data_IF_758348790681
#
_entry.id   IF_758348790681
#
_cell.length_a   1.000
_cell.length_b   1.000
_cell.length_c   1.000
_cell.angle_alpha   90.00
_cell.angle_beta   90.00
_cell.angle_gamma   90.00
#
_symmetry.space_group_name_H-M   'P 1'
#
loop_
_entity.id
_entity.type
_entity.pdbx_description
1 polymer ?
#
# COMPACT_ATOMS: atom_id res chain seq x y z
N UNK A 1 19.98 -13.35 -1.63
CA UNK A 1 19.37 -12.78 -0.27
C UNK A 1 17.84 -12.20 -0.22
N UNK A 2 17.11 -12.91 0.88
CA UNK A 2 15.93 -12.95 0.65
C UNK A 2 15.61 -11.57 0.58
N UNK A 3 14.68 -11.14 -0.52
CA UNK A 3 14.17 -9.73 -1.00
C UNK A 3 13.02 -10.27 0.20
N UNK A 4 13.04 -9.37 1.02
CA UNK A 4 12.24 -9.17 2.30
C UNK A 4 10.85 -8.23 1.71
N UNK A 5 9.73 -9.04 0.99
CA UNK A 5 8.73 -8.52 1.04
C UNK A 5 8.13 -7.44 1.58
N UNK A 6 8.05 -5.88 1.54
CA UNK A 6 7.44 -5.16 2.30
C UNK A 6 5.96 -5.30 3.08
N UNK A 7 5.21 -5.43 1.50
CA UNK A 7 3.73 -5.94 2.27
C UNK A 7 3.97 -7.43 3.07
N UNK A 8 4.87 -8.57 2.81
CA UNK A 8 4.60 -9.35 4.00
C UNK A 8 5.22 -8.77 5.32
N UNK A 9 6.22 -8.17 5.22
CA UNK A 9 6.59 -7.71 6.63
C UNK A 9 4.96 -6.92 7.31
N UNK A 10 4.60 -6.01 6.88
CA UNK A 10 3.58 -5.29 7.63
C UNK A 10 2.41 -6.49 7.50
N UNK A 11 2.23 -7.62 6.92
CA UNK A 11 1.33 -8.53 7.57
C UNK A 11 1.95 -9.32 9.00
N UNK A 12 3.35 -9.77 8.93
CA UNK A 12 3.77 -10.22 10.03
C UNK A 12 3.92 -9.29 11.40
N UNK A 13 3.65 -7.74 10.97
CA UNK A 13 3.32 -6.58 12.14
C UNK A 13 2.09 -7.03 12.59
N UNK A 14 1.22 -7.02 11.53
CA UNK A 14 -0.61 -7.25 12.42
C UNK A 14 -0.36 -8.64 12.78
N UNK A 15 -0.02 -9.71 12.31
CA UNK A 15 -0.41 -10.92 13.46
C UNK A 15 0.59 -11.00 14.73
N UNK A 16 1.57 -10.15 14.76
CA UNK A 16 1.68 -9.94 15.99
C UNK A 16 0.84 -9.45 16.79
N UNK A 17 0.50 -8.01 16.65
CA UNK A 17 -0.56 -7.68 17.20
C UNK A 17 -1.95 -8.45 17.15
N UNK A 18 -2.23 -9.51 17.01
CA UNK A 18 -3.28 -10.33 17.01
C UNK A 18 -3.49 -10.55 18.77
N UNK A 19 -2.65 -10.81 19.55
CA UNK A 19 -2.50 -10.90 20.91
C UNK A 19 -3.01 -9.98 21.58
N UNK A 20 -2.55 -8.80 21.54
CA UNK A 20 -2.55 -7.42 21.89
C UNK A 20 -4.39 -7.11 21.86
N UNK A 21 -5.21 -7.54 20.70
CA UNK A 21 -6.89 -7.17 20.74
C UNK A 21 -7.48 -8.15 20.48
N UNK A 22 -8.64 -7.45 21.75
CA UNK A 22 -9.83 -8.00 21.84
C UNK A 22 -10.28 -9.81 20.98
N UNK A 23 -11.11 -10.37 21.17
CA UNK A 23 -11.33 -11.61 20.91
C UNK A 23 -12.33 -11.31 19.59
N UNK A 24 -13.19 -10.44 19.76
CA UNK A 24 -14.57 -10.36 18.79
C UNK A 24 -13.68 -8.95 17.82
N UNK A 25 -12.71 -8.46 17.50
CA UNK A 25 -12.41 -7.77 16.78
C UNK A 25 -10.87 -8.46 15.90
N UNK A 26 -10.56 -9.53 15.95
CA UNK A 26 -9.79 -10.35 15.26
C UNK A 26 -9.69 -10.85 14.26
N UNK A 27 -11.24 -10.49 13.62
CA UNK A 27 -11.76 -10.80 12.39
C UNK A 27 -11.85 -9.78 11.69
N UNK A 28 -11.45 -8.35 11.90
CA UNK A 28 -10.63 -6.97 10.98
C UNK A 28 -9.54 -7.11 10.68
N UNK A 29 -8.56 -8.06 11.52
CA UNK A 29 -7.57 -7.99 11.34
C UNK A 29 -6.89 -8.71 9.63
N UNK A 30 -7.89 -9.78 9.29
CA UNK A 30 -7.40 -10.32 8.25
C UNK A 30 -7.86 -9.63 7.01
N UNK A 31 -9.52 -8.58 6.86
CA UNK A 31 -9.64 -7.56 6.31
C UNK A 31 -8.53 -6.60 6.22
N UNK A 32 -7.90 -5.93 7.28
CA UNK A 32 -6.52 -5.37 7.19
C UNK A 32 -5.41 -5.25 6.36
N UNK A 33 -5.29 -6.88 6.18
CA UNK A 33 -4.46 -7.50 5.34
C UNK A 33 -4.50 -7.79 3.85
N UNK A 34 -5.47 -6.95 3.56
CA UNK A 34 -6.17 -7.17 2.06
C UNK A 34 -6.35 -5.58 1.60
N UNK A 35 -5.89 -4.61 0.52
CA UNK A 35 -6.18 -3.50 0.59
C UNK A 35 -7.35 -3.27 -0.49
N UNK A 36 -7.99 -2.15 -0.26
CA UNK A 36 -9.68 -2.37 -0.87
C UNK A 36 -9.49 -1.90 -2.12
N UNK A 37 -8.30 -1.22 -2.89
CA UNK A 37 -8.49 -1.41 -4.26
C UNK A 37 -6.77 -0.84 -4.56
N UNK A 38 -6.81 -2.00 -5.65
CA UNK A 38 -5.45 -1.03 -5.83
C UNK A 38 -5.90 -1.19 -7.74
N UNK A 39 -5.16 0.48 -8.22
CA UNK A 39 -5.17 0.56 -9.56
C UNK A 39 -4.10 1.05 -10.22
N UNK A 40 -3.80 0.30 -11.47
CA UNK A 40 -2.07 0.12 -12.32
C UNK A 40 -2.63 0.29 -13.53
N UNK A 41 -1.92 1.69 -13.75
CA UNK A 41 -2.07 2.07 -14.70
C UNK A 41 -0.98 1.88 -15.88
N UNK A 42 -1.02 1.99 -17.35
CA UNK A 42 -0.08 2.95 -17.83
C UNK A 42 0.35 3.73 -18.51
N UNK A 43 0.83 4.78 -18.20
CA UNK A 43 1.38 6.05 -18.53
C UNK A 43 2.05 6.39 -19.82
N UNK A 44 1.63 6.26 -20.80
CA UNK A 44 2.55 6.95 -22.20
C UNK A 44 2.87 8.33 -22.20
N UNK A 45 3.50 8.61 -22.24
CA UNK A 45 4.49 9.92 -22.31
C UNK A 45 5.56 10.19 -23.75
N UNK A 46 5.53 11.23 -24.00
CA UNK A 46 6.16 11.71 -25.26
C UNK A 46 7.59 12.75 -24.73
N UNK A 47 8.22 11.38 -24.92
CA UNK A 47 9.71 12.19 -24.47
C UNK A 47 10.07 13.61 -25.28
N UNK A 48 10.88 14.90 -24.48
CA UNK A 48 11.67 15.90 -25.57
C UNK A 48 12.36 15.13 -26.91
N UNK A 49 12.97 13.77 -27.33
CA UNK A 49 13.63 13.25 -27.96
C UNK A 49 12.56 12.90 -29.28
N UNK A 50 11.12 13.03 -29.24
CA UNK A 50 9.92 12.83 -30.22
C UNK A 50 9.37 11.33 -29.79
N UNK A 51 10.19 10.21 -29.10
CA UNK A 51 9.47 9.00 -28.73
C UNK A 51 9.21 8.60 -27.57
N UNK A 52 7.84 7.94 -27.73
CA UNK A 52 7.02 7.26 -27.13
C UNK A 52 7.61 6.64 -26.07
N UNK A 53 7.61 6.97 -24.53
CA UNK A 53 7.46 5.58 -23.35
C UNK A 53 6.67 5.86 -22.84
N UNK A 54 6.15 4.42 -21.98
CA UNK A 54 5.16 3.85 -21.43
C UNK A 54 6.13 3.51 -19.87
N UNK A 55 5.46 4.23 -18.85
CA UNK A 55 5.92 3.90 -17.47
C UNK A 55 4.63 3.38 -16.96
N UNK A 56 5.26 2.87 -15.85
CA UNK A 56 3.94 2.09 -15.19
C UNK A 56 4.13 2.58 -13.66
N UNK A 57 2.30 3.16 -13.46
CA UNK A 57 1.68 3.59 -12.52
C UNK A 57 0.80 2.86 -11.67
N UNK A 58 1.16 2.95 -10.32
CA UNK A 58 0.26 2.62 -9.07
C UNK A 58 -0.26 3.28 -8.28
N UNK A 59 -1.82 2.81 -8.08
CA UNK A 59 -2.57 3.47 -6.97
C UNK A 59 -2.66 2.43 -6.16
N UNK A 60 -2.78 2.62 -4.74
CA UNK A 60 -3.09 1.53 -3.71
C UNK A 60 -4.06 2.32 -2.95
N UNK A 61 -5.28 2.02 -2.60
CA UNK A 61 -6.32 2.66 -1.32
C UNK A 61 -6.12 1.44 -0.83
N UNK A 62 -5.80 1.44 0.75
CA UNK A 62 -5.75 0.31 1.48
C UNK A 62 -6.78 0.38 2.39
N UNK A 63 -7.38 1.43 2.98
CA UNK A 63 -8.44 2.12 3.84
C UNK A 63 -9.43 2.77 3.89
N UNK A 64 -10.34 3.18 3.40
CA UNK A 64 -11.58 4.25 3.69
C UNK A 64 -12.25 4.55 4.47
N UNK A 65 -12.46 3.26 5.66
CA UNK A 65 -13.03 3.44 6.93
C UNK A 65 -13.90 4.37 7.70
N UNK A 66 -12.19 4.96 7.59
CA UNK A 66 -12.45 6.26 9.05
C UNK A 66 -12.69 7.88 7.65
N UNK A 67 -12.90 7.45 6.96
CA UNK A 67 -12.89 8.74 5.70
C UNK A 67 -12.24 8.74 4.28
N UNK A 68 -12.09 10.02 3.49
CA UNK A 68 -11.07 9.71 2.29
C UNK A 68 -9.23 9.16 2.54
N UNK A 69 -9.09 8.33 1.56
CA UNK A 69 -7.92 7.92 2.15
C UNK A 69 -6.56 9.35 1.48
N UNK A 70 -5.84 9.02 2.40
CA UNK A 70 -4.40 9.53 2.39
C UNK A 70 -2.91 9.68 1.99
N UNK A 71 -2.80 9.67 1.16
CA UNK A 71 -0.97 8.80 1.14
C UNK A 71 -0.05 10.02 -0.33
N UNK A 72 0.97 10.14 0.12
CA UNK A 72 2.20 10.76 -1.21
C UNK A 72 2.13 9.93 -2.17
N UNK A 73 3.09 10.44 -3.28
CA UNK A 73 3.47 10.12 -4.54
C UNK A 73 5.14 9.76 -4.65
N UNK A 74 5.09 8.59 -5.03
CA UNK A 74 6.65 8.40 -5.33
C UNK A 74 6.98 7.69 -6.92
N UNK A 75 8.24 8.81 -7.34
CA UNK A 75 9.17 8.55 -8.61
C UNK A 75 9.97 7.56 -8.18
N UNK A 76 10.06 6.52 -8.27
CA UNK A 76 11.71 6.13 -8.42
C UNK A 76 11.59 4.43 -9.00
N UNK A 77 12.94 4.58 -10.29
CA UNK A 77 12.74 3.26 -10.75
C UNK A 77 12.36 2.24 -10.53
N UNK A 78 12.62 1.60 -8.86
CA UNK A 78 12.42 0.59 -8.26
C UNK A 78 11.50 0.48 -7.94
N UNK A 79 10.08 1.33 -8.13
CA UNK A 79 8.96 1.29 -7.64
C UNK A 79 8.13 -0.23 -7.92
N UNK A 80 7.91 -0.85 -6.98
CA UNK A 80 7.03 -2.13 -6.64
C UNK A 80 5.67 -1.88 -6.10
N UNK A 81 4.85 -3.20 -6.83
CA UNK A 81 2.98 -2.72 -6.23
C UNK A 81 3.25 -3.09 -4.98
N UNK A 82 4.32 -4.54 -4.40
CA UNK A 82 3.97 -4.57 -2.83
C UNK A 82 4.97 -3.60 -2.05
N UNK A 83 5.74 -2.66 -2.81
CA UNK A 83 6.17 -1.63 -1.51
C UNK A 83 4.71 -0.58 -1.42
N UNK A 84 4.07 -0.40 -2.68
CA UNK A 84 3.00 0.44 -2.68
C UNK A 84 2.32 0.00 -1.88
N UNK A 85 1.97 -1.60 -2.10
CA UNK A 85 0.78 -1.67 -0.77
C UNK A 85 1.27 -1.69 0.35
N UNK A 86 2.24 -1.77 1.10
CA UNK A 86 2.89 -1.89 2.45
C UNK A 86 3.12 -0.43 3.02
N UNK A 87 3.38 0.69 2.11
CA UNK A 87 3.28 2.37 2.56
C UNK A 87 1.47 2.49 2.58
N UNK A 88 0.78 2.10 1.80
CA UNK A 88 -0.45 2.63 1.63
C UNK A 88 -1.07 2.15 2.92
N UNK A 89 -0.95 0.82 3.32
CA UNK A 89 -1.25 0.00 4.89
C UNK A 89 -0.27 0.44 5.62
N UNK A 90 0.92 1.26 5.80
CA UNK A 90 1.68 2.11 6.85
C UNK A 90 0.87 3.25 7.22
N UNK A 91 0.00 3.84 5.78
CA UNK A 91 -0.37 5.28 5.91
C UNK A 91 -2.00 5.17 6.55
N UNK A 92 -2.61 4.19 6.38
CA UNK A 92 -3.56 3.89 7.12
C UNK A 92 -3.42 3.98 8.98
N UNK A 93 -2.55 3.20 9.34
CA UNK A 93 -2.31 2.89 10.57
C UNK A 93 -1.93 4.61 11.34
N UNK A 94 -0.67 5.24 10.40
CA UNK A 94 -0.55 6.38 10.55
C UNK A 94 -1.34 7.37 11.20
N UNK A 95 -2.36 7.43 9.97
CA UNK A 95 -3.67 8.46 10.06
C UNK A 95 -4.46 8.15 11.15
N UNK A 96 -4.96 6.73 11.30
CA UNK A 96 -5.25 6.23 12.40
C UNK A 96 -4.90 6.80 13.89
N UNK A 97 -3.43 6.44 14.40
CA UNK A 97 -3.01 7.18 15.55
C UNK A 97 -3.06 8.50 15.51
N UNK A 98 -3.05 9.49 14.69
CA UNK A 98 -2.71 10.75 14.86
C UNK A 98 -3.81 11.53 14.42
N UNK A 99 -4.73 11.07 13.91
CA UNK A 99 -6.26 11.92 13.79
C UNK A 99 -7.22 10.73 14.21
#
# INVERSE_FOLDING_TARGET
MAETNPFENFCKQLDKVEKFILEEDRKFIEILKYPQRILEISLPLEMDSGEIKIFKGYRVQHSDIRGPTKGGIRFHPNVDLDEVKALAAWMSMKTAVFF
#
